data_IF_074682460816
#
_entry.id   IF_074682460816
#
_cell.length_a   1.000
_cell.length_b   1.000
_cell.length_c   1.000
_cell.angle_alpha   90.00
_cell.angle_beta   90.00
_cell.angle_gamma   90.00
#
_symmetry.space_group_name_H-M   'P 1'
#
loop_
_entity.id
_entity.type
_entity.pdbx_description
1 polymer ?
#
# COMPACT_ATOMS: atom_id res chain seq x y z
N UNK A 1 17.93 -4.10 23.20
CA UNK A 1 18.00 -3.51 21.96
C UNK A 1 17.61 -1.99 21.50
N UNK A 2 17.46 -1.03 23.03
CA UNK A 2 17.19 0.76 22.94
C UNK A 2 18.75 1.07 22.42
N UNK A 3 19.71 0.62 22.53
CA UNK A 3 20.86 1.40 22.69
C UNK A 3 21.26 1.59 21.18
N UNK A 4 21.08 0.99 20.60
CA UNK A 4 21.02 1.05 18.78
C UNK A 4 20.29 2.02 18.05
N UNK A 5 19.03 2.33 18.65
CA UNK A 5 18.38 3.34 18.41
C UNK A 5 18.63 4.94 18.57
N UNK A 6 19.21 4.98 19.60
CA UNK A 6 19.65 6.66 19.88
C UNK A 6 20.93 6.90 19.05
N UNK A 7 21.80 6.50 18.24
CA UNK A 7 22.71 6.47 17.61
C UNK A 7 21.51 7.27 16.33
N UNK A 8 21.74 8.43 15.69
CA UNK A 8 22.15 8.71 14.39
C UNK A 8 23.21 9.01 13.50
N UNK A 9 23.18 8.43 12.42
CA UNK A 9 23.92 8.85 11.22
C UNK A 9 23.36 9.11 10.45
N UNK A 10 23.49 10.34 9.95
CA UNK A 10 22.77 11.24 8.58
C UNK A 10 21.39 10.86 8.69
N UNK A 11 20.74 11.05 9.42
CA UNK A 11 19.45 11.41 9.78
C UNK A 11 18.55 10.15 9.92
N UNK A 12 19.13 8.84 10.00
CA UNK A 12 18.79 7.38 10.18
C UNK A 12 19.38 6.74 11.49
N UNK A 13 18.58 5.87 12.66
CA UNK A 13 19.20 5.12 13.76
C UNK A 13 20.28 4.23 12.87
N UNK A 14 21.11 3.86 13.50
CA UNK A 14 21.47 2.04 13.44
C UNK A 14 20.87 0.98 12.82
N UNK A 15 19.66 1.18 13.33
CA UNK A 15 18.57 0.61 13.46
C UNK A 15 17.98 0.47 12.15
N UNK A 16 17.85 1.52 11.56
CA UNK A 16 17.71 2.14 10.44
C UNK A 16 18.42 1.59 9.04
N UNK A 17 19.65 2.22 9.42
CA UNK A 17 20.76 1.63 8.31
C UNK A 17 20.56 0.09 8.33
N UNK A 18 20.82 -0.78 9.00
CA UNK A 18 20.97 -2.48 8.87
C UNK A 18 19.19 -2.88 8.27
N UNK A 19 18.23 -2.14 8.47
CA UNK A 19 17.13 -2.29 7.77
C UNK A 19 17.38 -2.11 6.41
N UNK A 20 17.64 -0.78 6.14
CA UNK A 20 18.14 0.05 4.48
C UNK A 20 18.88 -1.02 3.87
N UNK A 21 19.92 -1.42 4.64
CA UNK A 21 20.89 -1.95 3.77
C UNK A 21 20.32 -3.96 3.55
N UNK A 22 19.60 -4.35 4.67
CA UNK A 22 18.89 -5.52 4.51
C UNK A 22 18.16 -5.35 2.97
N UNK A 23 17.17 -4.37 3.45
CA UNK A 23 16.11 -4.52 2.12
C UNK A 23 16.67 -4.06 0.72
N UNK A 24 17.98 -3.04 0.28
CA UNK A 24 18.62 -2.98 -0.54
C UNK A 24 19.16 -4.22 -1.15
N UNK A 25 19.90 -4.92 -0.21
CA UNK A 25 20.25 -6.74 -0.96
C UNK A 25 19.31 -7.46 -0.89
N UNK A 26 17.88 -7.39 -0.61
CA UNK A 26 17.83 -8.45 -0.55
C UNK A 26 16.53 -8.26 -2.16
N UNK A 27 16.78 -6.67 -2.50
CA UNK A 27 16.19 -5.80 -3.85
C UNK A 27 17.32 -6.44 -4.94
N UNK A 28 18.17 -5.91 -4.62
CA UNK A 28 19.22 -6.93 -5.70
C UNK A 28 19.85 -8.08 -5.66
N UNK A 29 19.65 -9.02 -4.88
CA UNK A 29 19.41 -10.60 -5.01
C UNK A 29 18.26 -10.77 -5.67
N UNK A 30 17.04 -10.61 -5.53
CA UNK A 30 15.87 -10.64 -6.35
C UNK A 30 15.76 -10.57 -7.67
N UNK A 31 16.30 -9.42 -8.45
CA UNK A 31 16.82 -8.67 -9.50
C UNK A 31 17.93 -9.95 -10.14
N UNK A 32 18.76 -10.44 -9.55
CA UNK A 32 19.43 -11.32 -10.12
C UNK A 32 19.00 -12.72 -10.83
N UNK A 33 18.20 -12.89 -10.10
CA UNK A 33 17.10 -14.53 -10.08
C UNK A 33 16.35 -14.02 -11.68
N UNK A 34 16.03 -12.94 -12.24
CA UNK A 34 15.35 -12.63 -13.30
C UNK A 34 13.79 -12.51 -13.07
N UNK A 35 13.29 -11.12 -14.23
CA UNK A 35 12.07 -11.54 -14.72
C UNK A 35 10.89 -12.60 -14.35
N UNK A 36 11.54 -13.52 -14.25
CA UNK A 36 10.02 -14.76 -14.16
C UNK A 36 10.04 -15.02 -13.01
N UNK A 37 11.37 -14.60 -11.88
CA UNK A 37 10.86 -15.00 -10.83
C UNK A 37 9.97 -13.58 -9.87
N UNK A 38 10.44 -12.64 -10.56
CA UNK A 38 9.70 -11.30 -10.45
C UNK A 38 8.00 -11.72 -10.66
N UNK A 39 7.79 -11.78 -11.64
CA UNK A 39 6.41 -12.12 -12.34
C UNK A 39 5.78 -13.23 -11.12
N UNK A 40 6.24 -14.29 -10.88
CA UNK A 40 5.98 -15.19 -9.82
C UNK A 40 5.24 -14.70 -8.46
N UNK A 41 6.63 -13.70 -8.01
CA UNK A 41 6.15 -13.23 -6.69
C UNK A 41 5.11 -12.08 -6.59
N UNK A 42 4.99 -11.13 -7.82
CA UNK A 42 3.82 -10.18 -7.98
C UNK A 42 2.45 -10.95 -7.98
N UNK A 43 2.55 -12.00 -8.72
CA UNK A 43 1.32 -12.84 -9.04
C UNK A 43 0.74 -13.47 -7.48
N UNK A 44 2.11 -14.01 -6.55
CA UNK A 44 1.68 -14.37 -5.14
C UNK A 44 1.32 -13.14 -4.44
N UNK A 45 1.79 -12.40 -4.08
CA UNK A 45 1.55 -11.49 -3.57
C UNK A 45 0.45 -10.28 -3.70
N UNK A 46 -0.27 -10.51 -4.83
CA UNK A 46 -1.40 -9.61 -5.21
C UNK A 46 -2.55 -10.18 -4.46
N UNK A 47 -2.95 -11.73 -4.53
CA UNK A 47 -3.84 -12.50 -3.60
C UNK A 47 -3.46 -12.05 -1.92
N UNK A 48 -2.27 -12.78 -1.68
CA UNK A 48 -1.93 -12.57 -0.15
C UNK A 48 -2.37 -11.35 0.19
N UNK A 49 -2.38 -10.36 -0.54
CA UNK A 49 -2.53 -8.58 -0.11
C UNK A 49 -4.27 -8.79 0.29
N UNK A 50 -5.03 -8.61 -0.66
CA UNK A 50 -6.12 -9.09 -0.52
C UNK A 50 -7.23 -9.96 0.41
N UNK A 51 -6.27 -11.00 0.67
CA UNK A 51 -6.34 -12.09 1.83
C UNK A 51 -5.91 -10.94 3.27
N UNK A 52 -5.03 -10.83 3.17
CA UNK A 52 -4.80 -9.61 4.62
C UNK A 52 -5.44 -8.23 4.58
N UNK A 53 -6.25 -7.59 3.90
CA UNK A 53 -6.95 -6.46 3.84
C UNK A 53 -8.14 -7.28 4.08
N UNK A 54 -8.90 -8.32 3.56
CA UNK A 54 -10.09 -8.95 4.09
C UNK A 54 -9.85 -9.14 5.28
N UNK A 55 -8.88 -9.99 5.84
CA UNK A 55 -8.84 -10.20 7.07
C UNK A 55 -8.77 -9.36 8.13
N UNK A 56 -7.83 -8.30 7.83
CA UNK A 56 -8.03 -7.17 8.68
C UNK A 56 -9.24 -6.68 8.69
N UNK A 57 -10.20 -6.15 7.59
CA UNK A 57 -11.32 -5.63 7.22
C UNK A 57 -12.39 -6.41 8.40
N UNK A 58 -12.11 -7.80 8.37
CA UNK A 58 -13.31 -8.64 9.33
C UNK A 58 -12.62 -8.60 10.37
N UNK A 59 -11.52 -8.43 11.02
CA UNK A 59 -11.25 -8.46 12.21
C UNK A 59 -11.27 -7.06 13.22
N UNK A 60 -11.46 -5.86 12.15
CA UNK A 60 -11.79 -4.40 12.75
C UNK A 60 -12.97 -4.40 12.92
N UNK A 61 -13.76 -4.77 11.83
CA UNK A 61 -15.40 -4.89 12.14
C UNK A 61 -15.59 -5.52 13.49
N UNK A 62 -15.59 -6.61 13.67
CA UNK A 62 -15.38 -7.56 15.20
C UNK A 62 -15.04 -6.87 16.40
N UNK A 63 -14.30 -5.89 16.32
CA UNK A 63 -13.49 -5.18 17.23
C UNK A 63 -14.72 -3.86 17.67
N UNK A 64 -15.11 -3.17 16.35
CA UNK A 64 -15.58 -1.61 15.81
C UNK A 64 -17.29 -2.07 16.68
N UNK A 65 -17.39 -2.80 16.06
CA UNK A 65 -19.13 -3.66 16.18
C UNK A 65 -19.85 -2.23 14.80
N UNK A 66 -20.47 -3.50 14.26
CA UNK A 66 -21.19 -2.97 12.68
C UNK A 66 -21.99 -1.11 12.87
N UNK A 67 -22.05 -1.08 13.66
CA UNK A 67 -23.40 0.05 14.44
C UNK A 67 -22.58 1.08 15.15
N UNK A 68 -20.96 1.32 15.04
CA UNK A 68 -20.30 2.49 15.49
C UNK A 68 -19.01 2.81 13.76
N UNK A 69 -19.59 2.39 12.46
CA UNK A 69 -18.75 2.37 11.75
C UNK A 69 -19.75 3.66 10.60
N UNK A 70 -19.19 4.96 11.01
CA UNK A 70 -19.40 5.92 10.52
C UNK A 70 -18.43 5.80 9.26
N UNK A 71 -19.25 6.31 7.95
CA UNK A 71 -18.90 6.57 6.78
C UNK A 71 -18.89 7.61 6.59
N UNK A 72 -19.34 8.64 7.82
CA UNK A 72 -18.79 10.22 7.71
C UNK A 72 -17.55 10.95 8.27
N UNK A 73 -16.36 10.36 7.41
CA UNK A 73 -15.16 10.67 7.98
C UNK A 73 -14.85 12.20 7.28
N UNK A 74 -15.51 12.83 6.83
CA UNK A 74 -15.40 14.28 6.02
C UNK A 74 -15.25 15.78 7.35
N UNK A 75 -14.24 15.79 7.70
CA UNK A 75 -13.50 16.53 8.69
C UNK A 75 -13.97 17.90 8.26
N UNK A 76 -14.23 18.92 7.25
CA UNK A 76 -14.49 19.97 7.17
C UNK A 76 -15.26 19.83 5.45
N UNK A 77 -16.14 21.13 5.48
CA UNK A 77 -16.52 21.18 4.06
C UNK A 77 -15.74 22.60 4.08
N UNK A 78 -14.75 22.44 2.98
CA UNK A 78 -14.04 22.93 1.99
C UNK A 78 -15.06 23.72 1.15
N UNK A 79 -15.08 25.11 0.86
CA UNK A 79 -15.99 25.85 0.70
C UNK A 79 -15.47 27.35 0.03
N UNK A 80 -15.64 27.25 -1.82
CA UNK A 80 -15.54 28.33 -2.35
C UNK A 80 -14.14 27.53 -3.01
N UNK A 81 -12.73 28.98 -3.08
CA UNK A 81 -12.13 29.09 -3.78
C UNK A 81 -11.28 27.94 -3.63
N UNK A 82 -10.74 27.76 -2.35
CA UNK A 82 -10.21 26.68 -1.64
C UNK A 82 -10.42 25.32 -1.64
N UNK A 83 -11.84 24.99 -2.05
CA UNK A 83 -11.90 23.66 -2.57
C UNK A 83 -11.41 23.63 -3.98
N UNK A 84 -11.80 24.89 -4.53
CA UNK A 84 -10.99 24.70 -6.28
C UNK A 84 -9.81 24.41 -6.08
N UNK A 85 -8.76 24.97 -5.81
CA UNK A 85 -7.45 24.79 -5.23
C UNK A 85 -6.81 23.80 -4.61
N UNK A 86 -7.65 22.76 -3.59
CA UNK A 86 -7.67 21.47 -3.44
C UNK A 86 -7.83 20.75 -4.08
N UNK A 87 -8.77 20.37 -4.63
CA UNK A 87 -9.03 19.72 -6.02
C UNK A 87 -8.27 19.56 -7.38
N UNK A 88 -7.50 20.77 -7.52
CA UNK A 88 -6.20 21.32 -8.49
C UNK A 88 -5.04 20.42 -8.08
N UNK A 89 -4.73 20.51 -6.23
CA UNK A 89 -3.89 19.94 -6.14
C UNK A 89 -3.94 18.73 -5.98
N UNK A 90 -4.85 17.98 -5.76
CA UNK A 90 -5.21 16.54 -5.22
C UNK A 90 -5.13 16.33 -6.70
N UNK A 91 -5.54 16.52 -7.78
CA UNK A 91 -5.64 16.22 -9.39
C UNK A 91 -4.16 16.00 -9.95
N UNK A 92 -3.15 17.22 -8.96
CA UNK A 92 -2.22 17.23 -9.61
C UNK A 92 -1.51 16.06 -8.67
N UNK A 93 -1.42 16.00 -7.79
CA UNK A 93 -1.10 14.47 -6.76
C UNK A 93 -1.52 13.17 -7.25
N UNK A 94 -2.38 12.97 -7.97
CA UNK A 94 -3.06 12.19 -8.84
C UNK A 94 -2.29 11.82 -9.81
N UNK A 95 -2.30 12.58 -10.73
CA UNK A 95 -1.45 12.93 -12.02
C UNK A 95 -0.17 12.46 -11.45
N UNK A 96 0.72 13.09 -10.67
CA UNK A 96 2.47 13.04 -10.29
C UNK A 96 2.38 11.29 -9.80
N UNK A 97 1.50 10.65 -9.32
CA UNK A 97 1.60 9.91 -8.75
C UNK A 97 0.92 8.67 -10.30
N UNK A 98 0.69 8.62 -11.08
CA UNK A 98 -0.08 7.67 -11.83
C UNK A 98 1.43 8.20 -13.12
N UNK A 99 2.29 9.34 -13.18
CA UNK A 99 3.03 9.34 -14.11
C UNK A 99 4.22 8.61 -14.59
N UNK A 100 5.07 8.35 -13.09
CA UNK A 100 5.99 6.84 -13.31
C UNK A 100 5.35 5.78 -13.75
N UNK A 101 4.60 5.46 -13.56
CA UNK A 101 3.47 3.87 -14.10
C UNK A 101 3.27 4.50 -15.67
N UNK A 102 2.72 5.45 -16.23
CA UNK A 102 2.32 5.97 -17.32
C UNK A 102 3.49 5.81 -18.02
N UNK A 103 5.10 6.30 -17.96
CA UNK A 103 6.41 6.30 -18.65
C UNK A 103 6.72 4.97 -18.39
N UNK A 104 6.84 4.35 -17.84
CA UNK A 104 6.92 2.69 -18.00
C UNK A 104 6.14 1.81 -18.89
N UNK A 105 4.65 2.50 -18.79
CA UNK A 105 3.53 2.07 -19.79
C UNK A 105 4.24 1.22 -21.29
N UNK A 106 5.00 2.59 -21.93
CA UNK A 106 5.68 2.28 -22.90
C UNK A 106 6.71 1.33 -23.62
N UNK A 107 7.17 0.42 -22.37
CA UNK A 107 7.73 -0.63 -22.09
C UNK A 107 6.98 -1.71 -22.36
N UNK A 108 5.80 -1.87 -21.37
CA UNK A 108 5.08 -2.62 -20.67
C UNK A 108 4.22 -3.26 -21.97
N UNK A 109 3.70 -2.22 -22.84
CA UNK A 109 3.02 -2.57 -24.14
C UNK A 109 3.83 -2.98 -25.63
N UNK A 110 5.17 -3.24 -25.26
CA UNK A 110 6.03 -3.70 -26.03
C UNK A 110 5.47 -5.39 -25.64
N UNK A 111 5.11 -5.50 -24.70
CA UNK A 111 5.27 -6.96 -23.97
C UNK A 111 3.61 -7.38 -23.89
N UNK A 112 2.81 -7.03 -24.60
CA UNK A 112 1.38 -7.29 -24.68
C UNK A 112 0.95 -8.07 -26.25
N UNK A 113 1.12 -9.27 -26.23
CA UNK A 113 0.61 -9.66 -27.59
C UNK A 113 -0.51 -9.54 -28.35
N UNK A 114 -1.69 -8.63 -27.41
CA UNK A 114 -2.83 -7.59 -28.03
C UNK A 114 -3.61 -6.67 -27.63
N UNK A 115 -3.90 -5.51 -28.17
CA UNK A 115 -4.36 -4.26 -27.43
C UNK A 115 -5.77 -4.77 -26.59
N UNK A 116 -6.21 -5.96 -27.10
CA UNK A 116 -7.34 -6.31 -26.56
C UNK A 116 -6.98 -6.60 -25.06
N UNK A 117 -6.23 -7.10 -24.92
CA UNK A 117 -5.10 -8.18 -23.26
C UNK A 117 -5.00 -6.58 -22.92
N UNK A 118 -4.29 -5.77 -23.30
CA UNK A 118 -3.93 -4.51 -22.48
C UNK A 118 -5.09 -3.16 -22.17
N UNK A 119 -5.93 -3.29 -22.82
CA UNK A 119 -7.05 -2.86 -22.61
C UNK A 119 -8.12 -3.68 -21.53
N UNK A 120 -7.98 -5.09 -21.36
CA UNK A 120 -8.81 -5.29 -20.31
C UNK A 120 -7.62 -5.60 -19.02
N UNK A 121 -6.42 -5.78 -19.05
CA UNK A 121 -5.27 -5.28 -17.40
C UNK A 121 -5.06 -3.70 -17.45
N UNK A 122 -5.50 -3.19 -17.96
CA UNK A 122 -5.69 -1.42 -17.56
C UNK A 122 -6.87 -1.64 -16.98
N UNK A 123 -8.13 -1.71 -17.18
CA UNK A 123 -9.34 -1.96 -16.86
C UNK A 123 -9.15 -2.63 -15.31
N UNK A 124 -8.60 -3.86 -15.23
CA UNK A 124 -8.93 -4.41 -13.90
C UNK A 124 -7.79 -4.10 -12.85
N UNK A 125 -6.33 -3.87 -13.79
CA UNK A 125 -5.47 -3.21 -13.03
C UNK A 125 -5.44 -1.85 -12.32
N UNK A 126 -6.17 -0.60 -13.12
CA UNK A 126 -6.31 0.37 -12.43
C UNK A 126 -7.92 0.80 -11.62
N UNK A 127 -8.67 0.91 -12.27
CA UNK A 127 -10.18 1.58 -11.87
C UNK A 127 -10.69 0.39 -11.16
N UNK A 128 -10.50 -1.13 -11.55
CA UNK A 128 -10.85 -2.08 -10.52
C UNK A 128 -10.23 -2.03 -9.29
N UNK A 129 -9.29 -2.11 -9.56
CA UNK A 129 -8.16 -2.77 -8.19
C UNK A 129 -8.13 -1.66 -7.06
N UNK A 130 -8.40 0.08 -8.15
CA UNK A 130 -8.65 1.18 -7.05
C UNK A 130 -9.84 1.20 -6.43
N UNK A 131 -11.30 0.69 -6.76
CA UNK A 131 -12.30 0.70 -6.44
C UNK A 131 -12.18 -0.49 -5.28
N UNK A 132 -11.66 -1.75 -5.23
CA UNK A 132 -11.60 -2.33 -4.11
C UNK A 132 -11.07 -1.96 -3.15
N UNK A 133 -9.22 -1.59 -3.53
CA UNK A 133 -7.97 -0.85 -2.13
C UNK A 133 -9.20 -0.28 -1.50
N UNK A 134 -9.79 0.81 -2.46
CA UNK A 134 -10.23 2.12 -1.78
C UNK A 134 -11.21 2.08 -0.68
N UNK A 135 -12.05 1.00 -1.01
CA UNK A 135 -13.41 0.51 -0.27
C UNK A 135 -12.85 -0.95 1.27
N UNK A 136 -11.56 -0.81 0.91
CA UNK A 136 -11.24 -1.96 2.00
C UNK A 136 -10.37 -0.63 3.11
N UNK A 137 -10.09 0.09 2.69
CA UNK A 137 -8.79 1.38 3.10
C UNK A 137 -10.27 1.95 4.20
N UNK A 138 -11.29 2.55 3.07
CA UNK A 138 -12.49 3.26 3.58
C UNK A 138 -13.11 2.19 5.42
N UNK A 139 -13.39 1.57 4.76
CA UNK A 139 -13.98 0.49 6.03
C UNK A 139 -12.72 0.08 7.13
N UNK A 140 -11.56 -0.41 6.92
CA UNK A 140 -10.57 -0.28 7.74
C UNK A 140 -10.45 1.36 8.68
N UNK A 141 -10.23 2.28 7.74
CA UNK A 141 -10.11 3.74 8.57
C UNK A 141 -11.27 3.96 9.09
N UNK A 142 -12.37 3.72 8.82
CA UNK A 142 -13.86 4.15 9.39
C UNK A 142 -13.63 3.35 10.89
N UNK A 143 -13.40 2.30 10.69
CA UNK A 143 -13.37 1.39 12.16
C UNK A 143 -12.43 1.54 12.98
N UNK A 144 -10.82 1.92 12.67
CA UNK A 144 -10.08 2.71 13.48
C UNK A 144 -10.44 3.42 14.24
N UNK A 145 -11.21 4.51 14.22
CA UNK A 145 -12.27 5.33 15.05
C UNK A 145 -12.87 4.64 16.27
N UNK A 146 -13.69 3.90 16.28
CA UNK A 146 -13.97 3.33 17.37
C UNK A 146 -13.52 2.08 17.92
N UNK A 147 -12.59 1.40 17.59
CA UNK A 147 -11.39 0.66 17.94
C UNK A 147 -10.30 1.04 18.34
N UNK A 148 -9.47 2.18 18.38
CA UNK A 148 -8.23 2.66 18.80
C UNK A 148 -8.85 4.48 19.04
N UNK A 149 -10.22 4.93 19.14
CA UNK A 149 -10.52 6.32 19.31
C UNK A 149 -9.75 7.24 18.75
N UNK A 150 -8.69 6.84 17.50
CA UNK A 150 -8.16 7.98 16.36
C UNK A 150 -8.15 7.37 14.73
N UNK A 151 -8.11 8.45 14.41
CA UNK A 151 -7.79 8.18 12.51
C UNK A 151 -6.83 7.37 12.24
N UNK A 152 -6.77 6.26 11.86
CA UNK A 152 -5.60 5.84 11.45
C UNK A 152 -5.77 5.53 9.89
N UNK A 153 -5.38 6.38 8.96
CA UNK A 153 -5.06 6.14 7.27
C UNK A 153 -4.48 5.05 7.12
N UNK A 154 -3.27 4.32 7.94
CA UNK A 154 -2.51 3.44 7.13
C UNK A 154 -2.54 1.72 7.58
N UNK A 155 -3.52 0.66 6.86
CA UNK A 155 -3.77 -0.05 7.23
C UNK A 155 -2.45 -0.94 7.87
N UNK A 156 -1.08 -0.68 7.24
CA UNK A 156 -0.19 -1.56 7.91
C UNK A 156 0.25 -0.64 9.70
N UNK A 157 0.11 0.15 9.88
CA UNK A 157 0.06 0.46 11.16
C UNK A 157 -0.87 0.57 12.48
N UNK A 158 -2.38 0.54 11.36
CA UNK A 158 -3.56 -0.41 12.31
C UNK A 158 -2.95 -1.89 12.45
N UNK A 159 -2.77 -2.39 11.52
CA UNK A 159 -1.97 -4.10 12.07
C UNK A 159 -1.39 -4.03 13.30
N UNK A 160 -0.34 -3.12 13.28
CA UNK A 160 0.91 -3.08 14.42
C UNK A 160 0.05 -2.67 15.48
N UNK A 161 -0.98 -1.91 15.70
CA UNK A 161 -1.65 -1.62 16.74
C UNK A 161 -2.92 -2.81 17.38
N UNK A 162 -2.89 -3.34 16.87
CA UNK A 162 -3.55 -4.74 17.07
C UNK A 162 -3.24 -5.42 18.22
N UNK A 163 -2.27 -5.69 18.35
CA UNK A 163 -1.22 -6.21 19.40
C UNK A 163 -1.50 -7.75 19.34
N UNK A 164 -2.18 -8.43 18.55
CA UNK A 164 -1.84 -10.02 17.55
C UNK A 164 -0.51 -10.37 17.09
N UNK A 165 0.39 -10.68 17.70
CA UNK A 165 1.42 -11.08 17.46
C UNK A 165 1.62 -12.19 16.48
N UNK A 166 0.60 -13.00 16.01
CA UNK A 166 0.24 -13.87 14.68
C UNK A 166 -0.03 -13.11 13.63
N UNK A 167 -0.73 -12.03 13.99
CA UNK A 167 -1.48 -11.37 12.50
C UNK A 167 -0.25 -10.33 12.60
N UNK A 168 0.06 -9.32 13.17
CA UNK A 168 1.26 -8.77 13.50
C UNK A 168 2.67 -9.29 12.07
N UNK A 169 3.09 -9.91 12.53
CA UNK A 169 3.77 -10.86 12.06
C UNK A 169 3.59 -11.41 10.11
N UNK A 170 2.51 -11.67 10.22
CA UNK A 170 2.23 -12.05 8.92
C UNK A 170 1.27 -11.15 7.85
N UNK A 171 1.18 -10.16 8.87
CA UNK A 171 0.67 -8.74 7.70
C UNK A 171 2.27 -8.51 7.74
N UNK A 172 3.12 -8.12 8.26
CA UNK A 172 4.34 -7.48 8.40
C UNK A 172 4.72 -8.03 6.96
N UNK A 173 5.35 -9.64 7.25
CA UNK A 173 5.99 -10.32 6.17
C UNK A 173 5.27 -9.91 4.57
N UNK A 174 3.80 -10.06 4.72
CA UNK A 174 3.01 -9.84 3.45
C UNK A 174 2.91 -8.19 2.53
N UNK A 175 3.41 -7.54 3.79
CA UNK A 175 3.68 -6.06 3.41
C UNK A 175 5.11 -5.74 2.61
N UNK A 176 6.22 -7.22 3.18
CA UNK A 176 7.55 -6.34 3.04
C UNK A 176 8.01 -7.61 1.93
N UNK A 177 6.94 -8.47 1.20
CA UNK A 177 7.02 -9.07 0.28
C UNK A 177 6.35 -7.81 -1.23
N UNK A 178 5.28 -7.51 -0.34
CA UNK A 178 4.33 -6.36 -2.08
C UNK A 178 5.31 -5.09 -1.89
N UNK A 179 5.75 -4.56 -0.86
CA UNK A 179 7.15 -3.37 -1.13
C UNK A 179 8.26 -3.94 -1.70
N UNK A 180 8.79 -5.21 -1.56
CA UNK A 180 9.82 -5.03 -2.46
C UNK A 180 9.66 -5.84 -4.10
N UNK A 181 8.40 -6.43 -4.17
CA UNK A 181 7.25 -6.73 -5.32
C UNK A 181 7.25 -5.28 -6.42
N UNK A 182 6.44 -4.64 -5.78
CA UNK A 182 6.34 -3.36 -6.84
C UNK A 182 7.42 -1.96 -6.37
N UNK A 183 8.34 -2.37 -5.35
CA UNK A 183 9.68 -1.41 -5.67
C UNK A 183 10.39 -2.07 -7.07
N UNK A 184 10.50 -3.13 -7.18
CA UNK A 184 11.13 -3.92 -8.73
C UNK A 184 10.46 -3.61 -9.77
N UNK A 185 8.96 -3.63 -9.73
CA UNK A 185 8.37 -3.75 -11.09
C UNK A 185 8.24 -1.91 -11.43
N UNK A 186 8.29 -0.91 -10.38
CA UNK A 186 8.29 0.36 -10.69
C UNK A 186 9.33 1.26 -11.13
N UNK A 187 10.27 0.86 -10.43
CA UNK A 187 11.89 1.67 -10.09
C UNK A 187 12.79 0.81 -11.24
N UNK A 188 12.75 -0.57 -11.79
CA UNK A 188 13.20 -0.70 -13.21
C UNK A 188 12.92 -0.84 -14.11
#
# INVERSE_FOLDING_TARGET
>A
MEHLANYEFIGLSYLGWIGFSSMWLLQAIVFMFGMDMIRKVIDWSGPAIYLAMFALCAYMINLAGWENISFNLGKESLLGSDAIMQMLIATALVAGYFAGPTLNFSDFSRYCTSYKELKIGNILGLPVNFILFSLFAVVIVSASIPVFGEMIVDPVETVKRLDSGMITVLGALTFIFATVGINIVLTL
#
